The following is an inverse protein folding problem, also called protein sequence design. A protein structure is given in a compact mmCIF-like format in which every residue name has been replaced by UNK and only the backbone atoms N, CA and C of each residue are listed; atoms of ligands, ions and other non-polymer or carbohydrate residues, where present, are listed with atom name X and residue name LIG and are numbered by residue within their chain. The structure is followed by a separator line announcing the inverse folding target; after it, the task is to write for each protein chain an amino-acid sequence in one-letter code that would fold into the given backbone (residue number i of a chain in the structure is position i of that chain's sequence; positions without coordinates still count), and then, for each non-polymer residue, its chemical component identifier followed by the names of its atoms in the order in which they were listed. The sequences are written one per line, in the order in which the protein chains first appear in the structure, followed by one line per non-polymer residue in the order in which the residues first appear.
data_IF_353912348414
#
_entry.id   IF_353912348414
#
_cell.length_a   1.000
_cell.length_b   1.000
_cell.length_c   1.000
_cell.angle_alpha   90.00
_cell.angle_beta   90.00
_cell.angle_gamma   90.00
#
_symmetry.space_group_name_H-M   'P 1'
#
loop_
_entity.id
_entity.type
_entity.pdbx_description
1 polymer ?
#
# COMPACT_ATOMS: atom_id res chain seq x y z
N UNK A 1 8.02 -43.68 -6.77
CA UNK A 1 6.99 -42.54 -6.98
C UNK A 1 7.15 -41.70 -5.94
N UNK A 2 7.97 -40.57 -5.98
CA UNK A 2 8.20 -39.63 -5.13
C UNK A 2 7.15 -38.89 -5.11
N UNK A 3 6.25 -38.56 -4.11
CA UNK A 3 5.70 -37.27 -3.61
C UNK A 3 5.70 -36.18 -3.98
N UNK A 4 5.45 -35.50 -5.08
CA UNK A 4 5.63 -33.87 -5.30
C UNK A 4 5.22 -33.10 -4.58
N UNK A 5 6.38 -32.73 -2.92
CA UNK A 5 5.45 -31.55 -2.55
C UNK A 5 5.30 -30.43 -3.06
N UNK A 6 4.13 -29.75 -3.22
CA UNK A 6 3.66 -28.70 -3.84
C UNK A 6 3.77 -27.16 -2.77
N UNK A 7 4.77 -26.56 -3.00
CA UNK A 7 5.62 -25.94 -2.07
C UNK A 7 5.06 -23.99 -3.00
N UNK A 8 3.47 -23.38 -2.13
CA UNK A 8 2.92 -22.20 -2.95
C UNK A 8 4.53 -21.12 -2.31
N UNK A 9 4.60 -20.65 -3.07
CA UNK A 9 5.01 -18.66 -4.10
C UNK A 9 5.00 -17.72 -2.52
N UNK A 10 3.27 -17.96 -2.62
CA UNK A 10 3.04 -16.70 -2.05
C UNK A 10 1.76 -17.11 -1.84
N UNK A 11 0.91 -16.71 -0.75
CA UNK A 11 -0.80 -16.72 -0.54
C UNK A 11 -0.74 -15.72 0.40
N UNK A 12 -2.31 -14.83 -0.07
CA UNK A 12 -2.71 -13.59 0.40
C UNK A 12 -2.79 -13.77 2.55
N UNK A 13 -2.42 -13.03 3.08
CA UNK A 13 -2.85 -12.96 4.40
C UNK A 13 -4.45 -12.39 4.64
N UNK A 14 -5.02 -13.32 4.80
CA UNK A 14 -6.89 -12.63 5.02
C UNK A 14 -7.26 -13.85 6.37
N UNK A 15 -7.63 -13.38 7.41
CA UNK A 15 -8.06 -13.34 8.39
C UNK A 15 -9.52 -12.83 8.96
N UNK A 16 -9.82 -13.34 10.19
CA UNK A 16 -11.13 -12.66 10.75
C UNK A 16 -11.35 -11.24 11.43
N UNK A 17 -10.49 -10.88 11.03
CA UNK A 17 -10.29 -9.17 11.39
C UNK A 17 -10.04 -8.56 9.99
N UNK A 18 -9.72 -9.06 8.81
CA UNK A 18 -9.93 -8.45 7.41
C UNK A 18 -11.74 -8.62 6.84
N UNK A 19 -12.29 -9.90 7.29
CA UNK A 19 -13.41 -9.77 7.22
C UNK A 19 -14.88 -8.93 8.04
N UNK A 20 -13.69 -8.16 9.28
CA UNK A 20 -14.47 -7.56 10.08
C UNK A 20 -14.46 -6.18 9.58
N UNK A 21 -13.53 -5.61 9.36
CA UNK A 21 -12.87 -4.54 8.40
C UNK A 21 -13.77 -4.06 7.86
N UNK A 22 -14.08 -5.20 6.06
CA UNK A 22 -14.85 -5.03 5.16
C UNK A 22 -16.43 -4.87 5.59
N UNK A 23 -17.08 -5.79 6.42
CA UNK A 23 -18.04 -5.56 6.94
C UNK A 23 -18.51 -4.19 7.20
N UNK A 24 -17.35 -3.58 8.46
CA UNK A 24 -17.59 -2.12 8.83
C UNK A 24 -17.57 -1.36 7.95
N UNK A 25 -16.77 -1.36 6.78
CA UNK A 25 -16.97 -0.40 5.60
C UNK A 25 -18.05 -0.76 5.01
N UNK A 26 -18.96 -1.41 4.49
CA UNK A 26 -19.69 -1.79 3.98
C UNK A 26 -20.96 -1.16 4.92
N UNK A 27 -21.44 -1.48 5.97
CA UNK A 27 -22.15 -1.14 7.10
C UNK A 27 -22.25 0.60 7.01
N UNK A 28 -20.66 0.77 7.55
CA UNK A 28 -21.00 2.50 7.50
C UNK A 28 -21.11 3.46 6.83
N UNK A 29 -21.56 2.55 5.17
CA UNK A 29 -21.72 3.70 3.98
C UNK A 29 -20.66 4.02 3.27
N UNK A 30 -19.53 3.41 3.93
CA UNK A 30 -18.06 4.59 3.27
C UNK A 30 -17.28 2.91 2.49
N UNK A 31 -17.75 2.78 1.06
CA UNK A 31 -17.22 1.31 0.73
C UNK A 31 -15.42 1.53 0.05
N UNK A 32 -15.55 3.19 -0.33
CA UNK A 32 -14.39 3.95 -0.68
C UNK A 32 -13.42 4.48 0.38
N UNK A 33 -12.88 5.70 0.38
CA UNK A 33 -12.45 6.54 1.17
C UNK A 33 -13.11 7.03 2.68
N UNK A 34 -13.20 7.22 3.88
CA UNK A 34 -13.68 7.54 4.56
C UNK A 34 -12.98 6.89 5.89
N UNK A 35 -13.83 6.67 7.59
CA UNK A 35 -13.14 6.72 8.38
C UNK A 35 -12.58 5.56 8.71
N UNK A 36 -12.04 4.34 8.06
CA UNK A 36 -11.06 3.26 7.99
C UNK A 36 -10.25 3.72 7.62
N UNK A 37 -9.93 4.35 6.16
CA UNK A 37 -8.40 5.17 5.63
C UNK A 37 -8.38 6.21 6.86
N UNK A 38 -8.82 6.57 7.65
CA UNK A 38 -8.25 7.76 8.12
C UNK A 38 -7.27 6.95 9.62
N UNK A 39 -8.41 5.98 10.38
CA UNK A 39 -7.71 4.80 11.18
C UNK A 39 -7.02 4.19 10.34
N UNK A 40 -6.38 3.73 9.50
CA UNK A 40 -5.54 3.53 8.80
C UNK A 40 -3.98 3.88 8.74
N UNK A 41 -4.44 5.34 8.41
CA UNK A 41 -3.24 6.57 8.00
C UNK A 41 -2.56 6.65 9.30
N UNK A 42 -3.31 6.65 10.06
CA UNK A 42 -3.39 6.65 11.74
C UNK A 42 -2.26 6.21 12.44
N UNK A 43 -2.86 4.48 12.21
CA UNK A 43 -1.86 3.31 12.39
C UNK A 43 -0.73 3.29 11.65
N UNK A 44 -0.31 3.76 10.36
CA UNK A 44 0.51 3.76 9.59
C UNK A 44 1.47 5.12 10.22
N UNK A 45 1.19 5.98 10.42
CA UNK A 45 1.60 6.67 10.86
C UNK A 45 2.54 6.35 12.55
N UNK A 46 1.78 5.87 13.52
CA UNK A 46 2.50 5.15 14.98
C UNK A 46 3.46 4.47 14.10
N UNK A 47 3.48 3.49 13.24
CA UNK A 47 3.99 2.11 13.01
C UNK A 47 5.15 2.29 12.51
N UNK A 48 5.73 3.47 11.68
CA UNK A 48 6.58 3.43 10.92
C UNK A 48 7.24 5.02 11.23
N UNK A 49 6.49 5.73 12.66
CA UNK A 49 7.08 6.74 13.30
C UNK A 49 6.91 7.81 12.33
N UNK A 50 6.13 8.59 11.16
CA UNK A 50 6.13 9.85 10.70
C UNK A 50 4.70 9.98 10.94
N UNK A 51 5.00 11.70 10.72
CA UNK A 51 3.82 12.28 11.46
C UNK A 51 2.52 12.84 10.48
N UNK A 52 2.67 12.46 9.25
CA UNK A 52 1.49 12.44 8.36
C UNK A 52 1.79 10.85 7.27
N UNK A 53 0.66 10.43 6.79
CA UNK A 53 0.62 9.31 6.18
C UNK A 53 -0.63 9.80 5.22
N UNK A 54 -0.61 9.30 3.79
CA UNK A 54 -1.23 9.55 2.96
C UNK A 54 -2.04 7.81 2.45
N UNK A 55 -3.17 7.34 2.64
CA UNK A 55 -3.67 6.03 1.68
C UNK A 55 -3.83 6.17 0.33
N UNK A 56 -3.25 5.52 -0.36
CA UNK A 56 -3.28 5.56 -1.92
C UNK A 56 -3.93 4.12 -2.59
N UNK A 57 -4.36 3.92 -3.62
CA UNK A 57 -4.95 2.51 -4.68
C UNK A 57 -3.71 1.51 -3.98
N UNK A 58 -2.11 2.21 -4.64
CA UNK A 58 -1.44 1.14 -4.56
C UNK A 58 0.24 2.24 -4.88
N UNK A 59 1.36 1.16 -4.97
CA UNK A 59 2.38 2.02 -4.74
C UNK A 59 3.31 3.07 -5.22
N UNK A 60 2.76 2.52 -6.55
CA UNK A 60 3.51 3.60 -7.99
C UNK A 60 2.51 4.41 -7.76
N UNK A 61 1.34 4.87 -7.66
CA UNK A 61 0.68 5.90 -7.47
C UNK A 61 1.38 6.94 -5.80
N UNK A 62 1.62 6.10 -5.36
CA UNK A 62 2.41 6.78 -4.00
C UNK A 62 3.28 7.38 -4.38
N UNK A 63 4.56 6.75 -4.91
CA UNK A 63 5.46 7.07 -5.74
C UNK A 63 5.43 8.25 -6.69
N UNK A 64 4.83 8.19 -7.91
CA UNK A 64 4.14 9.16 -9.28
C UNK A 64 3.51 10.35 -8.12
N UNK A 65 2.54 10.47 -6.99
CA UNK A 65 2.22 11.48 -6.32
C UNK A 65 3.52 12.37 -5.59
N UNK A 66 4.20 11.58 -5.28
CA UNK A 66 5.85 11.76 -4.36
C UNK A 66 6.59 12.89 -4.62
N UNK A 67 7.00 12.38 -6.17
CA UNK A 67 7.82 13.28 -7.27
C UNK A 67 7.00 14.23 -7.45
N UNK A 68 5.89 14.31 -7.55
CA UNK A 68 5.00 15.72 -7.85
C UNK A 68 4.87 16.69 -6.86
N UNK A 69 4.71 15.99 -5.74
CA UNK A 69 4.63 16.75 -4.25
C UNK A 69 6.35 17.20 -4.02
N UNK A 70 7.24 16.69 -4.81
CA UNK A 70 8.54 17.54 -4.53
C UNK A 70 8.59 18.75 -5.34
N UNK A 71 8.38 18.56 -6.45
CA UNK A 71 8.32 19.78 -7.40
C UNK A 71 9.18 18.87 -8.70
N UNK A 72 9.05 17.33 -8.41
CA UNK A 72 9.92 17.20 -10.11
C UNK A 72 9.25 17.53 -11.12
N UNK A 73 10.27 17.39 -11.94
CA UNK A 73 9.40 17.87 -13.57
C UNK A 73 10.36 17.25 -14.61
N UNK A 74 10.35 17.91 -15.43
CA UNK A 74 11.13 18.08 -16.85
C UNK A 74 12.38 18.11 -16.96
N UNK A 75 12.94 17.81 -16.90
CA UNK A 75 14.80 17.59 -16.70
C UNK A 75 15.60 17.75 -16.09
N UNK A 76 14.43 17.28 -14.69
CA UNK A 76 15.39 16.67 -13.42
C UNK A 76 15.65 15.40 -13.28
N UNK A 77 16.81 15.44 -12.56
CA UNK A 77 17.07 13.58 -12.77
C UNK A 77 16.85 12.56 -11.23
N UNK A 78 16.52 11.77 -11.37
CA UNK A 78 16.25 11.04 -10.10
C UNK A 78 17.02 9.48 -10.15
N UNK A 79 17.87 9.15 -9.35
CA UNK A 79 19.10 8.22 -9.41
C UNK A 79 18.06 6.97 -8.23
N UNK A 80 18.18 6.07 -9.41
CA UNK A 80 17.69 4.43 -8.75
C UNK A 80 18.53 3.63 -8.82
N UNK A 81 18.37 2.41 -8.00
CA UNK A 81 19.10 1.62 -7.92
C UNK A 81 19.06 0.47 -9.27
N UNK A 82 20.22 -0.09 -9.68
CA UNK A 82 20.26 -0.25 -10.87
C UNK A 82 19.30 -1.69 -10.95
N UNK A 83 19.50 -2.49 -10.00
CA UNK A 83 18.44 -3.85 -9.57
C UNK A 83 17.32 -3.36 -9.02
N UNK A 84 15.91 -2.72 -9.14
CA UNK A 84 14.38 -3.13 -8.62
C UNK A 84 13.49 -3.26 -9.18
N UNK A 85 12.36 -3.14 -8.77
CA UNK A 85 10.83 -3.20 -9.42
C UNK A 85 10.63 -2.00 -10.12
N UNK A 86 10.28 -2.29 -11.47
CA UNK A 86 9.54 -1.46 -12.84
C UNK A 86 8.77 -0.19 -12.29
N UNK A 87 7.82 -0.48 -11.14
CA UNK A 87 7.25 0.84 -10.07
C UNK A 87 8.26 1.69 -9.38
N UNK A 88 9.09 1.60 -9.65
CA UNK A 88 10.29 2.68 -8.95
C UNK A 88 10.52 3.64 -9.42
N UNK A 89 10.30 5.10 -8.97
CA UNK A 89 10.45 6.54 -9.71
C UNK A 89 9.67 6.71 -10.58
#
# INVERSE_FOLDING_TARGET
MGNKYKIKWWVPIIGKEEYKFIKQSLDSSFPNEGPLTALFEQKICKLVGCKYAVALTNATSAMSLSLKALGIGYGDEVIVPDMTFIATA
#
